data_IF_530370709084
#
_entry.id   IF_530370709084
#
_cell.length_a   1.000
_cell.length_b   1.000
_cell.length_c   1.000
_cell.angle_alpha   90.00
_cell.angle_beta   90.00
_cell.angle_gamma   90.00
#
_symmetry.space_group_name_H-M   'P 1'
#
loop_
_entity.id
_entity.type
_entity.pdbx_description
1 polymer ?
#
# COMPACT_ATOMS: atom_id res chain seq x y z
N UNK A 1 13.00 3.39 -1.06
CA UNK A 1 11.94 2.75 0.02
C UNK A 1 10.91 2.59 -0.33
N UNK A 2 9.95 1.26 -0.17
CA UNK A 2 8.92 1.35 -1.01
C UNK A 2 8.30 1.78 0.61
N UNK A 3 7.01 3.32 0.26
CA UNK A 3 5.85 3.37 1.66
C UNK A 3 4.75 2.67 1.50
N UNK A 4 3.62 2.61 0.13
CA UNK A 4 2.60 2.70 0.00
C UNK A 4 1.65 1.89 -1.23
N UNK A 5 0.59 1.44 -0.77
CA UNK A 5 -0.40 0.71 -2.43
C UNK A 5 -0.25 2.13 -3.48
N UNK A 6 -0.18 1.88 -4.29
CA UNK A 6 -1.02 3.09 -5.75
C UNK A 6 -2.57 2.85 -5.75
N UNK A 7 -3.22 3.50 -4.63
CA UNK A 7 -5.09 3.58 -4.88
C UNK A 7 -5.27 3.95 -6.23
N UNK A 8 -6.65 3.26 -6.69
CA UNK A 8 -7.19 3.67 -7.97
C UNK A 8 -7.47 5.41 -7.70
N UNK A 9 -7.72 6.31 -8.60
CA UNK A 9 -8.95 7.46 -8.69
C UNK A 9 -9.32 7.99 -9.86
N UNK A 10 -10.35 8.21 -9.83
CA UNK A 10 -11.26 8.46 -11.35
C UNK A 10 -10.57 8.41 -12.41
N UNK A 11 -9.24 9.36 -12.46
CA UNK A 11 -8.54 9.53 -13.23
C UNK A 11 -8.19 8.01 -14.50
N UNK A 12 -8.74 7.23 -14.08
CA UNK A 12 -7.91 6.17 -14.19
C UNK A 12 -9.21 5.39 -15.15
N UNK A 13 -10.06 5.63 -14.59
CA UNK A 13 -11.50 5.48 -15.43
C UNK A 13 -11.55 6.69 -16.62
N UNK A 14 -11.16 7.83 -16.86
CA UNK A 14 -11.06 8.82 -17.76
C UNK A 14 -10.13 7.98 -18.44
N UNK A 15 -9.03 7.53 -18.25
CA UNK A 15 -7.70 7.23 -19.21
C UNK A 15 -8.11 5.72 -19.85
N UNK A 16 -9.01 4.92 -19.41
CA UNK A 16 -9.51 3.24 -20.38
C UNK A 16 -10.96 4.00 -20.61
N UNK A 17 -11.45 4.82 -20.33
CA UNK A 17 -12.85 5.35 -20.94
C UNK A 17 -13.80 4.65 -20.33
N UNK A 18 -13.94 4.01 -19.31
CA UNK A 18 -14.43 2.62 -18.68
C UNK A 18 -14.73 3.43 -17.04
N UNK A 19 -15.50 3.66 -16.44
CA UNK A 19 -15.67 3.61 -14.92
C UNK A 19 -15.37 2.40 -13.92
N UNK A 20 -15.87 1.60 -14.38
CA UNK A 20 -15.70 0.41 -13.80
C UNK A 20 -14.51 -0.88 -13.35
N UNK A 21 -13.31 0.12 -14.19
CA UNK A 21 -11.78 -0.46 -14.03
C UNK A 21 -11.28 0.19 -12.81
N UNK A 22 -11.56 1.70 -12.11
CA UNK A 22 -11.33 1.80 -10.65
C UNK A 22 -11.56 0.45 -9.77
N UNK A 23 -13.05 0.03 -9.51
CA UNK A 23 -13.15 -1.25 -8.78
C UNK A 23 -12.52 -2.23 -9.30
N UNK A 24 -12.13 -2.69 -10.53
CA UNK A 24 -11.53 -3.98 -10.93
C UNK A 24 -10.09 -3.85 -10.53
N UNK A 25 -9.28 -2.56 -11.11
CA UNK A 25 -8.14 -2.36 -10.19
C UNK A 25 -7.51 -2.85 -8.76
N UNK A 26 -8.35 -1.88 -7.69
CA UNK A 26 -8.87 -2.58 -6.48
C UNK A 26 -8.98 -4.20 -6.26
N UNK A 27 -9.84 -4.38 -6.79
CA UNK A 27 -10.56 -5.81 -6.71
C UNK A 27 -9.24 -6.68 -7.06
N UNK A 28 -8.60 -6.84 -8.09
CA UNK A 28 -7.21 -7.45 -8.72
C UNK A 28 -6.25 -7.37 -7.26
N UNK A 29 -6.26 -6.30 -6.52
CA UNK A 29 -4.97 -6.14 -5.81
C UNK A 29 -3.60 -5.56 -6.59
N UNK A 30 -3.30 -5.57 -8.00
CA UNK A 30 -2.25 -5.25 -8.73
C UNK A 30 -2.37 -4.26 -8.77
N UNK A 31 -2.30 -3.19 -7.82
CA UNK A 31 -2.25 -1.84 -7.88
C UNK A 31 -1.05 -1.46 -8.03
N UNK A 32 0.29 -2.12 -7.66
CA UNK A 32 1.26 -1.61 -7.87
C UNK A 32 1.81 -0.50 -6.28
N UNK A 33 2.81 -0.04 -6.50
CA UNK A 33 3.02 0.97 -4.94
C UNK A 33 4.58 2.34 -5.68
N UNK A 34 4.48 2.88 -4.71
CA UNK A 34 5.39 3.75 -4.58
C UNK A 34 6.83 3.88 -3.72
N UNK A 35 7.64 4.55 -4.14
CA UNK A 35 8.42 4.88 -3.78
C UNK A 35 9.00 5.59 -3.21
N UNK A 36 9.76 6.44 -1.64
CA UNK A 36 10.54 7.19 -1.33
C UNK A 36 11.62 7.04 -2.01
N UNK A 37 12.23 8.74 -2.27
CA UNK A 37 13.87 8.82 -2.48
C UNK A 37 14.61 8.51 -1.36
N UNK A 38 15.36 7.74 -1.35
CA UNK A 38 16.06 7.96 0.25
C UNK A 38 17.34 8.80 0.23
N UNK A 39 17.86 8.76 -0.96
CA UNK A 39 19.11 9.46 -1.56
C UNK A 39 18.94 9.46 -2.84
N UNK A 40 19.23 10.78 -3.77
CA UNK A 40 19.20 11.42 -5.04
C UNK A 40 20.56 10.93 -5.89
N UNK A 41 20.47 10.53 -7.20
CA UNK A 41 21.05 9.85 -7.84
C UNK A 41 20.74 10.00 -9.30
N UNK A 42 21.75 9.32 -10.04
CA UNK A 42 21.14 8.83 -11.40
C UNK A 42 20.58 7.60 -11.70
N UNK A 43 19.84 7.27 -12.69
CA UNK A 43 19.01 6.19 -13.07
C UNK A 43 19.17 5.56 -14.62
N UNK A 44 19.40 4.76 -15.05
CA UNK A 44 18.68 4.55 -16.61
C UNK A 44 18.53 3.38 -16.75
N UNK A 45 17.43 3.00 -18.38
CA UNK A 45 17.10 1.85 -18.72
C UNK A 45 18.28 0.89 -18.53
N UNK A 46 17.85 -0.31 -17.96
CA UNK A 46 18.48 -1.44 -18.17
C UNK A 46 18.99 -1.67 -16.32
N UNK A 47 19.21 -0.84 -15.68
CA UNK A 47 19.75 -1.06 -14.60
C UNK A 47 18.37 -1.71 -13.67
N UNK A 48 19.47 -2.91 -12.81
CA UNK A 48 18.48 -3.81 -11.64
C UNK A 48 18.17 -3.29 -10.06
N UNK A 49 17.32 -3.47 -10.10
CA UNK A 49 16.78 -3.52 -9.10
C UNK A 49 17.22 -4.36 -7.87
N UNK A 50 18.55 -3.92 -6.94
CA UNK A 50 18.55 -5.28 -6.04
C UNK A 50 17.43 -4.87 -4.82
N UNK A 51 17.31 -6.22 -4.02
CA UNK A 51 16.79 -5.66 -2.61
C UNK A 51 17.52 -6.12 -1.41
N UNK A 52 18.03 -4.92 -1.11
CA UNK A 52 19.04 -4.65 0.21
C UNK A 52 18.44 -4.96 1.54
N UNK A 53 17.31 -5.22 2.19
CA UNK A 53 16.98 -4.81 3.18
C UNK A 53 15.29 -5.23 3.09
N UNK A 54 14.66 -6.04 4.09
CA UNK A 54 13.50 -6.45 3.82
C UNK A 54 12.92 -6.18 5.15
N UNK A 55 11.60 -5.53 5.88
CA UNK A 55 11.20 -5.16 7.03
C UNK A 55 10.85 -6.13 7.53
N UNK A 56 11.06 -6.39 9.22
CA UNK A 56 10.67 -7.48 10.09
C UNK A 56 9.28 -7.98 10.22
N UNK A 57 8.28 -6.73 10.34
CA UNK A 57 6.82 -6.97 10.62
C UNK A 57 6.36 -7.90 9.39
N UNK A 58 6.82 -8.22 7.80
CA UNK A 58 6.84 -8.92 6.85
C UNK A 58 5.26 -8.27 6.55
N UNK A 59 4.87 -6.91 6.31
CA UNK A 59 3.67 -6.99 5.98
C UNK A 59 4.14 -6.51 4.19
N UNK A 60 3.28 -6.95 3.45
CA UNK A 60 3.35 -6.61 2.13
C UNK A 60 2.48 -5.59 1.51
N UNK A 61 2.40 -5.18 0.36
CA UNK A 61 1.92 -4.35 -0.51
C UNK A 61 0.38 -4.96 -0.25
N UNK A 62 0.40 -5.94 -1.27
CA UNK A 62 -1.25 -6.82 -1.08
C UNK A 62 -1.98 -7.18 0.32
N UNK A 63 -1.35 -6.75 1.68
CA UNK A 63 -1.70 -6.84 2.47
C UNK A 63 -2.87 -5.45 2.97
N UNK A 64 -1.33 -4.45 2.84
CA UNK A 64 -2.10 -2.83 3.22
C UNK A 64 -3.21 -2.82 2.31
N UNK A 65 -3.32 -3.43 0.93
CA UNK A 65 -4.78 -3.29 -0.12
C UNK A 65 -5.80 -4.19 0.67
N UNK A 66 -5.39 -4.67 1.01
CA UNK A 66 -6.42 -5.94 1.52
C UNK A 66 -7.04 -5.52 2.38
N UNK A 67 -6.21 -4.65 3.62
CA UNK A 67 -6.84 -4.21 4.77
C UNK A 67 -7.94 -2.70 4.65
N UNK A 68 -7.24 -2.08 3.83
CA UNK A 68 -8.47 -1.17 2.95
C UNK A 68 -9.25 -1.05 2.38
N UNK A 69 -8.95 -2.26 1.59
CA UNK A 69 -10.78 -2.60 0.73
C UNK A 69 -11.48 -3.54 1.04
N UNK A 70 -10.86 -4.88 2.40
CA UNK A 70 -12.15 -5.84 2.11
C UNK A 70 -11.92 -6.48 3.67
N UNK A 71 -11.11 -6.56 4.40
CA UNK A 71 -10.78 -7.34 5.30
C UNK A 71 -9.97 -6.39 6.48
N UNK A 72 -10.92 -5.70 7.14
CA UNK A 72 -10.63 -4.42 8.19
C UNK A 72 -10.58 -5.23 9.49
N UNK A 73 -10.86 -6.74 9.63
CA UNK A 73 -11.21 -7.47 10.80
C UNK A 73 -10.37 -8.35 10.76
N UNK A 74 -8.81 -8.54 10.33
CA UNK A 74 -7.82 -9.11 10.75
C UNK A 74 -6.57 -8.34 11.40
N UNK A 75 -7.51 -7.75 12.97
CA UNK A 75 -6.26 -7.42 14.43
C UNK A 75 -4.98 -7.83 14.04
N UNK A 76 -4.39 -9.09 13.92
CA UNK A 76 -3.39 -9.50 14.03
C UNK A 76 -2.35 -8.37 12.48
N UNK A 77 -2.86 -8.47 11.19
CA UNK A 77 -1.76 -7.82 10.45
C UNK A 77 -2.29 -6.51 10.11
N UNK A 78 -3.08 -5.75 10.88
CA UNK A 78 -3.30 -4.07 11.43
C UNK A 78 -2.11 -4.16 12.60
N UNK A 79 -2.03 -4.79 13.65
CA UNK A 79 -1.36 -4.43 14.48
C UNK A 79 0.51 -4.49 13.66
N UNK A 80 0.43 -5.59 12.97
CA UNK A 80 1.84 -5.40 12.26
C UNK A 80 1.97 -4.58 11.54
N UNK A 81 1.01 -3.94 10.29
CA UNK A 81 0.69 -2.87 9.44
C UNK A 81 1.19 -1.72 10.06
N UNK A 82 0.40 -1.22 11.75
CA UNK A 82 1.09 -0.24 12.19
C UNK A 82 2.53 0.08 12.26
N UNK A 83 3.19 -0.72 12.59
CA UNK A 83 4.57 -1.10 13.45
C UNK A 83 4.94 -0.64 12.16
N UNK A 84 4.85 -0.80 10.86
CA UNK A 84 5.83 -0.69 9.57
C UNK A 84 6.50 0.91 9.65
N UNK A 85 7.51 1.61 9.68
CA UNK A 85 8.35 2.76 9.75
C UNK A 85 7.66 3.51 8.40
N UNK A 86 8.20 2.81 7.22
CA UNK A 86 7.98 3.54 5.87
C UNK A 86 6.72 3.44 5.82
N UNK A 87 5.09 3.04 6.48
CA UNK A 87 4.31 2.94 5.96
C UNK A 87 3.94 4.39 6.88
N UNK A 88 3.48 5.96 5.58
CA UNK A 88 2.89 7.06 5.85
C UNK A 88 1.48 6.94 7.04
N UNK A 89 1.81 8.31 7.76
CA UNK A 89 1.29 8.63 9.05
C UNK A 89 -0.34 8.51 8.64
N UNK A 90 -0.95 9.12 7.13
CA UNK A 90 -1.99 8.74 6.98
C UNK A 90 -2.76 7.28 6.79
N UNK A 91 -2.18 6.73 6.74
CA UNK A 91 -2.02 4.88 7.09
C UNK A 91 -2.31 4.71 7.98
N UNK A 92 -1.09 4.93 9.03
CA UNK A 92 -1.28 4.23 10.17
C UNK A 92 -2.17 4.87 10.97
N UNK A 93 -2.82 5.97 10.81
CA UNK A 93 -3.05 6.88 11.58
C UNK A 93 -4.92 5.89 11.25
N UNK A 94 -4.81 5.87 10.12
CA UNK A 94 -6.55 4.60 10.00
C UNK A 94 -6.70 3.85 10.24
N UNK A 95 -5.12 2.77 9.98
CA UNK A 95 -5.59 1.38 10.50
C UNK A 95 -5.59 1.51 12.21
N UNK A 96 -4.97 2.39 13.06
CA UNK A 96 -5.02 2.72 14.42
C UNK A 96 -6.04 3.08 14.80
N UNK A 97 -6.93 3.95 14.07
CA UNK A 97 -8.21 3.94 14.41
C UNK A 97 -9.39 2.77 14.03
N UNK A 98 -9.15 1.67 12.55
CA UNK A 98 -10.03 0.47 12.87
C UNK A 98 -9.59 -0.70 14.13
N UNK A 99 -8.37 -0.66 14.74
CA UNK A 99 -8.05 -1.22 15.77
C UNK A 99 -8.79 -1.08 16.72
N UNK A 100 -8.65 0.17 17.32
CA UNK A 100 -9.35 1.18 18.09
C UNK A 100 -11.13 0.69 18.15
N UNK A 101 -12.09 0.76 17.13
CA UNK A 101 -13.29 0.12 17.16
C UNK A 101 -13.53 -1.35 17.06
N UNK A 102 -12.52 -1.92 16.92
CA UNK A 102 -12.74 -3.85 17.15
C UNK A 102 -12.53 -3.96 19.07
N UNK A 103 -12.23 -3.07 19.58
CA UNK A 103 -11.83 -3.44 21.10
C UNK A 103 -12.87 -2.72 22.02
N UNK A 104 -14.25 -2.07 21.23
CA UNK A 104 -15.69 -1.71 21.69
C UNK A 104 -16.73 -2.97 21.50
#
# INVERSE_FOLDING_TARGET
>A
MVTQPRMPCYKLGIKFGRADIVKQFLDSRLTGFYFSVLQEGKVENGDTLSLIARDSNNVTVADITRLYAREIHDLELLHRAVQVEALPTGWRDYFQQQIEKFKK
#
